data_IF_161692310324
#
_entry.id   IF_161692310324
#
_cell.length_a   1.000
_cell.length_b   1.000
_cell.length_c   1.000
_cell.angle_alpha   90.00
_cell.angle_beta   90.00
_cell.angle_gamma   90.00
#
_symmetry.space_group_name_H-M   'P 1'
#
loop_
_entity.id
_entity.type
_entity.pdbx_description
1 polymer ?
#
# COMPACT_ATOMS: atom_id res chain seq x y z
N UNK A 1 18.48 -0.25 -8.01
CA UNK A 1 18.13 -0.97 -9.13
C UNK A 1 17.77 0.20 -9.98
N UNK A 2 18.10 -0.53 -11.37
CA UNK A 2 17.98 0.50 -12.53
C UNK A 2 17.42 -0.19 -13.45
N UNK A 3 16.31 0.55 -14.07
CA UNK A 3 15.62 0.68 -15.50
C UNK A 3 17.07 0.67 -16.85
N UNK A 4 16.76 -0.69 -17.33
CA UNK A 4 17.87 -0.93 -18.42
C UNK A 4 17.60 -0.06 -19.58
N UNK A 5 16.77 -0.32 -20.25
CA UNK A 5 16.00 0.09 -21.32
C UNK A 5 15.04 1.26 -21.09
N UNK A 6 15.20 2.58 -21.57
CA UNK A 6 14.02 3.25 -21.32
C UNK A 6 13.27 3.10 -22.40
N UNK A 7 11.92 3.54 -22.63
CA UNK A 7 11.03 3.32 -23.20
C UNK A 7 10.29 5.30 -22.67
N UNK A 8 9.38 5.02 -23.86
CA UNK A 8 8.41 6.73 -24.29
C UNK A 8 7.60 6.80 -22.85
N UNK A 9 7.14 5.99 -22.08
CA UNK A 9 6.26 6.18 -21.24
C UNK A 9 6.49 5.28 -19.36
N UNK A 10 6.31 5.75 -18.89
CA UNK A 10 6.40 5.06 -17.33
C UNK A 10 4.74 4.63 -16.48
N UNK A 11 5.07 3.73 -16.14
CA UNK A 11 3.83 2.64 -15.35
C UNK A 11 4.44 2.45 -13.94
N UNK A 12 3.77 3.31 -12.83
CA UNK A 12 4.12 2.65 -11.42
C UNK A 12 3.16 1.83 -10.82
N UNK A 13 3.17 0.98 -10.14
CA UNK A 13 2.33 0.08 -9.73
C UNK A 13 2.31 -0.15 -8.47
N UNK A 14 1.08 -0.04 -7.67
CA UNK A 14 1.92 -0.44 -5.97
C UNK A 14 0.97 -2.38 -6.44
N UNK A 15 1.76 -2.51 -5.19
CA UNK A 15 1.71 -4.27 -4.78
C UNK A 15 0.50 -4.88 -4.37
N UNK A 16 0.33 -4.80 -3.30
CA UNK A 16 -0.52 -5.03 -2.14
C UNK A 16 -1.78 -4.17 -2.04
N UNK A 17 -2.64 -5.39 -2.24
CA UNK A 17 -4.30 -4.58 -2.59
C UNK A 17 -4.32 -3.97 -4.57
N UNK A 18 -3.36 -3.88 -5.20
CA UNK A 18 -3.48 -3.29 -6.36
C UNK A 18 -2.78 -4.73 -7.38
N UNK A 19 -1.94 -4.94 -7.36
CA UNK A 19 -1.62 -6.25 -8.11
C UNK A 19 -1.73 -7.45 -7.49
N UNK A 20 -1.25 -7.57 -6.46
CA UNK A 20 -1.13 -8.30 -5.65
C UNK A 20 -2.52 -8.72 -4.29
N UNK A 21 -3.41 -9.88 -4.46
CA UNK A 21 -4.41 -9.68 -3.78
C UNK A 21 -4.24 -10.51 -2.60
N UNK A 22 -3.29 -9.82 -1.79
CA UNK A 22 -2.80 -10.27 -0.75
C UNK A 22 -3.04 -9.12 0.86
N UNK A 23 -3.35 -7.94 0.39
CA UNK A 23 -3.95 -6.76 1.42
C UNK A 23 -4.53 -7.65 2.51
N UNK A 24 -6.13 -7.83 1.64
CA UNK A 24 -6.97 -8.73 2.76
C UNK A 24 -6.42 -9.39 3.56
N UNK A 25 -5.51 -10.74 3.35
CA UNK A 25 -5.07 -12.05 3.21
C UNK A 25 -3.92 -11.26 4.76
N UNK A 26 -3.06 -10.67 4.49
CA UNK A 26 -2.63 -10.40 5.54
C UNK A 26 -3.02 -9.11 6.28
N UNK A 27 -4.17 -8.82 6.65
CA UNK A 27 -4.91 -8.02 7.24
C UNK A 27 -5.62 -8.76 8.24
N UNK A 28 -6.21 -9.71 7.77
CA UNK A 28 -7.44 -10.86 8.36
C UNK A 28 -6.81 -11.94 8.98
N UNK A 29 -5.39 -12.39 8.13
CA UNK A 29 -4.36 -13.25 9.60
C UNK A 29 -3.01 -13.43 9.72
N UNK A 30 -2.53 -11.73 9.98
CA UNK A 30 -1.56 -10.91 10.36
C UNK A 30 -2.01 -9.84 11.20
N UNK A 31 -2.22 -8.67 10.53
CA UNK A 31 -2.37 -7.75 11.38
C UNK A 31 -3.39 -7.65 12.28
N UNK A 32 -3.98 -7.58 12.07
CA UNK A 32 -5.52 -7.49 12.91
C UNK A 32 -5.18 -8.46 13.80
N UNK A 33 -5.23 -10.00 13.83
CA UNK A 33 -4.84 -11.23 14.68
C UNK A 33 -3.45 -10.94 15.86
N UNK A 34 -2.66 -10.27 15.03
CA UNK A 34 -2.02 -9.85 16.47
C UNK A 34 -1.71 -8.42 16.98
N UNK A 35 -2.60 -7.70 16.38
CA UNK A 35 -3.22 -6.53 17.28
C UNK A 35 -4.06 -6.86 18.49
N UNK A 36 -4.68 -7.93 18.17
CA UNK A 36 -5.53 -8.46 19.05
C UNK A 36 -5.28 -9.18 20.59
N UNK A 37 -4.07 -10.21 20.27
CA UNK A 37 -3.33 -10.46 20.55
C UNK A 37 -2.14 -9.59 21.73
N UNK A 38 -1.69 -8.45 21.07
CA UNK A 38 -0.76 -7.67 21.83
C UNK A 38 -1.01 -7.02 22.44
N UNK A 39 -2.18 -6.13 22.62
CA UNK A 39 -3.59 -6.09 23.06
C UNK A 39 -3.78 -6.19 24.27
N UNK A 40 -3.84 -7.79 24.16
CA UNK A 40 -5.02 -8.55 25.25
C UNK A 40 -6.03 -8.14 25.21
N UNK A 41 -7.09 -8.23 24.18
CA UNK A 41 -8.25 -8.29 23.99
C UNK A 41 -9.13 -9.46 23.36
N UNK A 42 -9.00 -10.96 23.72
CA UNK A 42 -9.13 -11.81 22.50
C UNK A 42 -10.90 -11.89 23.34
N UNK A 43 -11.23 -11.61 24.32
CA UNK A 43 -12.54 -11.86 24.49
C UNK A 43 -13.57 -10.60 23.94
N UNK A 44 -12.95 -9.50 23.21
CA UNK A 44 -13.69 -8.29 22.45
C UNK A 44 -13.11 -9.02 20.91
N UNK A 45 -12.57 -9.82 20.35
CA UNK A 45 -11.77 -9.85 19.09
C UNK A 45 -12.41 -9.80 17.85
N UNK A 46 -14.15 -10.43 17.85
CA UNK A 46 -14.71 -10.10 17.23
C UNK A 46 -14.99 -8.20 16.70
N UNK A 47 -15.23 -8.03 17.93
CA UNK A 47 -15.50 -6.19 17.51
C UNK A 47 -14.11 -5.25 17.03
N UNK A 48 -12.50 -5.59 17.67
CA UNK A 48 -11.74 -5.05 17.58
C UNK A 48 -11.31 -5.42 15.90
N UNK A 49 -11.57 -6.38 15.09
CA UNK A 49 -11.24 -7.13 14.14
C UNK A 49 -12.34 -6.46 13.33
N UNK A 50 -13.12 -6.18 13.43
CA UNK A 50 -14.34 -5.68 12.28
C UNK A 50 -13.70 -3.99 12.45
N UNK A 51 -13.27 -3.49 13.52
CA UNK A 51 -13.16 -2.32 13.33
C UNK A 51 -11.74 -2.03 12.74
N UNK A 52 -10.71 -2.75 13.40
CA UNK A 52 -9.40 -2.83 12.26
C UNK A 52 -9.58 -2.72 10.51
N UNK A 53 -10.47 -4.36 10.35
CA UNK A 53 -10.73 -4.11 9.04
C UNK A 53 -11.34 -2.93 8.28
N UNK A 54 -12.38 -2.75 8.78
CA UNK A 54 -13.01 -1.16 8.47
C UNK A 54 -12.11 0.20 8.28
N UNK A 55 -11.17 0.52 8.94
CA UNK A 55 -10.13 1.15 8.63
C UNK A 55 -9.38 0.99 8.64
N UNK A 56 -8.44 -0.11 8.30
CA UNK A 56 -7.43 -0.46 7.42
C UNK A 56 -7.58 -0.99 5.42
N UNK A 57 -8.83 -1.31 5.46
CA UNK A 57 -9.29 -1.93 4.69
C UNK A 57 -10.70 -1.36 3.45
N UNK A 58 -11.61 -0.78 4.37
CA UNK A 58 -13.31 -0.72 3.65
C UNK A 58 -13.09 0.94 4.41
N UNK A 59 -12.27 1.80 4.16
CA UNK A 59 -12.69 3.02 4.51
C UNK A 59 -11.40 4.29 3.27
N UNK A 60 -11.47 5.37 3.68
CA UNK A 60 -10.70 6.68 3.46
C UNK A 60 -9.23 6.34 3.79
N UNK A 61 -8.83 5.68 5.09
CA UNK A 61 -7.39 5.11 6.08
C UNK A 61 -7.48 3.60 4.91
N UNK A 62 -7.58 3.08 3.61
CA UNK A 62 -7.31 1.79 3.39
C UNK A 62 -5.95 2.04 2.67
N UNK A 63 -5.00 0.97 3.53
CA UNK A 63 -3.52 0.95 2.73
C UNK A 63 -2.82 2.09 3.86
N UNK A 64 -3.47 2.71 4.82
CA UNK A 64 -2.22 3.39 6.10
C UNK A 64 -1.28 2.81 6.62
N UNK A 65 -0.03 3.85 6.59
CA UNK A 65 0.78 3.25 7.54
C UNK A 65 0.32 2.54 8.41
N UNK A 66 0.87 0.96 8.92
CA UNK A 66 0.76 0.47 9.90
C UNK A 66 0.83 0.81 11.38
N UNK A 67 1.32 1.63 11.42
CA UNK A 67 1.33 2.35 13.36
C UNK A 67 0.63 3.48 13.26
N UNK A 68 -0.05 3.78 12.53
CA UNK A 68 -1.16 4.89 12.17
C UNK A 68 -2.78 3.88 12.21
N UNK A 69 -2.14 2.63 11.82
CA UNK A 69 -3.57 1.71 12.21
C UNK A 69 -3.40 1.12 13.45
N UNK A 70 -2.32 1.40 13.61
CA UNK A 70 -2.16 0.50 15.33
C UNK A 70 -2.64 1.55 16.09
N UNK A 71 -2.51 2.79 16.38
CA UNK A 71 -3.14 4.01 17.28
C UNK A 71 -5.10 3.31 16.72
N UNK A 72 -5.08 3.96 15.64
CA UNK A 72 -6.53 3.95 15.62
C UNK A 72 -7.60 2.79 16.05
N UNK A 73 -6.70 1.44 16.64
CA UNK A 73 -6.78 0.51 17.36
C UNK A 73 -7.03 0.52 18.68
N UNK A 74 -5.59 1.06 19.16
CA UNK A 74 -5.44 1.77 20.49
C UNK A 74 -6.89 2.82 21.05
N UNK A 75 -7.49 3.67 20.24
CA UNK A 75 -8.32 4.65 20.44
C UNK A 75 -9.51 4.06 20.47
N UNK A 76 -9.89 2.55 19.52
CA UNK A 76 -11.04 2.04 19.66
C UNK A 76 -11.26 1.34 21.27
N UNK A 77 -9.85 0.88 21.62
CA UNK A 77 -9.68 -0.27 22.58
C UNK A 77 -10.13 0.87 23.66
N UNK A 78 -9.82 2.03 23.74
CA UNK A 78 -9.47 3.29 25.17
C UNK A 78 -10.99 3.88 25.72
N UNK A 79 -11.74 4.07 23.99
CA UNK A 79 -13.14 4.47 24.19
C UNK A 79 -14.28 3.03 24.73
N UNK A 80 -14.26 1.98 23.93
CA UNK A 80 -14.77 1.23 23.86
C UNK A 80 -14.36 -0.44 24.71
N UNK A 81 -13.66 0.05 25.32
CA UNK A 81 -13.12 -1.46 25.90
C UNK A 81 -12.70 -1.59 27.57
N UNK A 82 -11.50 -0.70 27.52
CA UNK A 82 -10.77 -0.42 28.54
C UNK A 82 -9.73 0.67 28.42
N UNK A 83 -8.98 1.62 29.30
CA UNK A 83 -8.38 2.79 29.14
C UNK A 83 -7.07 1.86 29.03
N UNK A 84 -6.33 2.71 28.06
CA UNK A 84 -5.14 2.20 26.94
C UNK A 84 -3.93 2.79 27.58
N UNK A 85 -2.92 2.50 28.61
CA UNK A 85 -2.60 3.42 29.33
C UNK A 85 -1.13 4.00 27.91
N UNK A 86 -0.54 5.26 28.25
CA UNK A 86 0.56 5.39 27.32
C UNK A 86 -0.22 6.27 25.96
N UNK A 87 -1.69 6.13 25.60
CA UNK A 87 -1.39 6.42 24.26
C UNK A 87 -1.11 8.21 23.65
N UNK A 88 -1.88 9.10 24.73
CA UNK A 88 -1.06 9.93 24.31
C UNK A 88 0.17 10.43 24.38
N UNK A 89 1.36 9.48 24.55
CA UNK A 89 2.69 9.32 24.23
C UNK A 89 2.56 9.21 23.04
N UNK A 90 1.70 7.88 22.52
CA UNK A 90 2.11 7.81 21.15
C UNK A 90 1.74 8.51 19.96
N UNK A 91 -0.03 8.96 20.72
CA UNK A 91 -0.62 10.13 19.91
C UNK A 91 0.67 10.90 19.18
N UNK A 92 1.14 11.80 20.94
CA UNK A 92 2.06 13.14 20.50
C UNK A 92 2.89 12.88 18.97
N UNK A 93 4.13 11.29 19.30
CA UNK A 93 4.99 11.20 18.71
C UNK A 93 4.60 11.13 17.19
N UNK A 94 3.09 10.46 16.67
CA UNK A 94 2.84 10.64 15.32
C UNK A 94 2.32 12.24 14.92
N UNK A 95 1.79 12.97 16.17
CA UNK A 95 1.43 14.93 15.26
C UNK A 95 2.48 15.51 15.46
N UNK A 96 3.57 15.03 15.70
CA UNK A 96 4.97 15.36 15.75
C UNK A 96 5.95 14.87 14.40
N UNK A 97 5.68 14.42 13.53
CA UNK A 97 6.09 13.70 12.42
C UNK A 97 7.07 12.85 12.69
N UNK A 98 6.36 12.15 14.08
CA UNK A 98 7.58 10.65 13.85
C UNK A 98 7.30 9.84 13.10
N UNK A 99 8.60 9.09 12.96
CA UNK A 99 9.31 8.29 11.80
C UNK A 99 8.59 7.04 11.80
N UNK A 100 7.33 6.62 11.10
CA UNK A 100 6.72 5.61 11.21
C UNK A 100 7.03 4.30 10.54
N UNK A 101 7.98 4.06 10.94
CA UNK A 101 8.92 3.04 10.71
C UNK A 101 9.40 2.12 11.76
N UNK A 102 9.93 0.36 12.19
CA UNK A 102 10.30 0.02 13.14
C UNK A 102 11.58 1.07 13.80
N UNK A 103 12.78 1.16 12.84
CA UNK A 103 13.54 1.86 13.26
C UNK A 103 13.30 2.81 14.08
N UNK A 104 12.34 3.65 13.40
CA UNK A 104 11.31 4.70 14.25
C UNK A 104 10.92 4.35 15.61
N UNK A 105 10.40 3.63 15.70
CA UNK A 105 9.18 3.31 17.04
C UNK A 105 11.06 2.80 18.37
N UNK A 106 11.41 1.89 17.54
CA UNK A 106 12.30 1.72 18.46
C UNK A 106 13.20 3.27 19.24
N UNK A 107 13.67 4.07 18.28
CA UNK A 107 14.44 5.16 18.50
C UNK A 107 13.68 5.87 19.57
N UNK A 108 12.14 5.78 19.12
CA UNK A 108 11.33 6.81 20.15
C UNK A 108 11.20 6.02 21.58
N UNK A 109 11.41 4.59 21.54
CA UNK A 109 11.45 3.94 23.00
C UNK A 109 12.67 4.17 23.74
N UNK A 110 13.93 4.03 22.96
CA UNK A 110 15.20 4.13 23.39
C UNK A 110 14.94 5.64 24.34
N UNK A 111 14.58 6.86 23.66
CA UNK A 111 14.66 7.86 24.15
C UNK A 111 13.30 8.60 24.75
N UNK A 112 12.20 7.95 25.17
CA UNK A 112 11.25 8.03 25.83
C UNK A 112 10.96 6.69 26.61
N UNK A 113 11.57 5.94 26.71
CA UNK A 113 11.15 4.95 27.80
C UNK A 113 9.91 4.15 27.96
N UNK A 114 8.84 4.41 27.00
CA UNK A 114 7.31 4.45 27.26
C UNK A 114 6.68 3.15 26.66
N UNK A 115 6.13 2.30 27.48
CA UNK A 115 5.89 0.69 26.70
C UNK A 115 4.91 0.88 25.79
N UNK A 116 4.56 1.90 25.14
CA UNK A 116 3.68 1.82 24.16
C UNK A 116 4.01 1.51 22.98
N UNK A 117 5.81 1.94 23.11
CA UNK A 117 6.72 1.86 21.63
C UNK A 117 6.71 0.54 21.72
N UNK A 118 7.60 -0.10 23.26
CA UNK A 118 7.76 -1.50 22.47
C UNK A 118 6.10 -2.29 22.36
N UNK A 119 5.09 -2.43 22.90
CA UNK A 119 4.18 -2.80 22.27
C UNK A 119 3.80 -2.53 20.25
N UNK A 120 4.28 -1.25 20.47
CA UNK A 120 4.45 -1.34 18.86
C UNK A 120 5.14 -1.90 18.24
N UNK A 121 6.58 -2.07 18.66
CA UNK A 121 7.48 -2.93 17.79
C UNK A 121 7.45 -4.27 18.06
N UNK A 122 7.12 -4.58 19.09
CA UNK A 122 7.21 -6.08 19.04
C UNK A 122 5.55 -6.80 18.49
N UNK A 123 4.70 -5.84 18.07
CA UNK A 123 3.61 -6.01 17.13
C UNK A 123 4.07 -5.94 16.10
N UNK A 124 4.78 -5.16 15.50
CA UNK A 124 5.13 -4.84 13.63
C UNK A 124 6.26 -6.19 13.52
N UNK A 125 6.99 -6.34 14.37
CA UNK A 125 7.81 -8.27 14.49
C UNK A 125 6.74 -9.09 13.99
N UNK A 126 6.26 -9.41 15.18
CA UNK A 126 5.15 -10.70 15.65
C UNK A 126 4.33 -10.38 13.71
N UNK A 127 3.71 -9.39 13.39
CA UNK A 127 2.62 -9.38 11.74
C UNK A 127 4.12 -10.14 11.37
N UNK A 128 5.10 -9.59 11.04
CA UNK A 128 6.09 -9.57 9.90
C UNK A 128 6.12 -11.25 9.79
N UNK A 129 6.58 -12.10 11.01
CA UNK A 129 6.57 -13.14 11.28
C UNK A 129 5.64 -13.96 11.09
N UNK A 130 4.37 -13.19 11.11
CA UNK A 130 3.01 -14.31 10.57
C UNK A 130 2.43 -13.55 8.91
N UNK A 131 3.18 -13.02 8.63
CA UNK A 131 2.95 -12.52 7.01
C UNK A 131 3.66 -13.80 6.29
N UNK A 132 4.82 -13.97 6.79
CA UNK A 132 5.99 -15.12 6.35
C UNK A 132 5.18 -16.42 6.52
N UNK A 133 4.35 -16.68 7.42
CA UNK A 133 3.63 -18.01 7.12
C UNK A 133 2.56 -18.38 6.86
N UNK A 134 1.62 -17.20 6.31
CA UNK A 134 0.92 -17.11 5.11
C UNK A 134 0.62 -17.83 4.20
N UNK A 135 0.04 -19.08 3.74
CA UNK A 135 0.13 -20.11 2.41
C UNK A 135 0.40 -18.98 1.44
N UNK A 136 1.59 -19.67 0.76
CA UNK A 136 2.08 -19.15 -0.81
C UNK A 136 0.71 -19.33 -1.50
N UNK A 137 -0.32 -20.25 -1.29
CA UNK A 137 -1.66 -20.44 -2.44
C UNK A 137 -2.06 -18.96 -2.06
N UNK A 138 -2.38 -18.71 -1.03
CA UNK A 138 -2.99 -17.07 -0.88
C UNK A 138 -2.27 -15.81 -1.86
N UNK A 139 -1.16 -16.06 -2.16
CA UNK A 139 -0.42 -15.01 -2.56
C UNK A 139 -0.45 -14.77 -4.07
N UNK A 140 -1.92 -14.55 -4.88
CA UNK A 140 -1.74 -14.79 -6.39
C UNK A 140 -2.33 -13.41 -6.84
N UNK A 141 -1.84 -12.77 -7.70
CA UNK A 141 -2.05 -11.72 -8.19
C UNK A 141 -3.94 -11.47 -8.54
N UNK A 142 -4.23 -10.44 -8.52
CA UNK A 142 -5.67 -10.26 -9.02
C UNK A 142 -5.87 -10.36 -10.75
N UNK A 143 -7.16 -11.05 -11.01
CA UNK A 143 -6.83 -11.75 -12.62
C UNK A 143 -7.06 -10.45 -13.49
N UNK A 144 -6.74 -10.75 -14.48
CA UNK A 144 -6.11 -9.62 -15.25
C UNK A 144 -4.63 -8.83 -15.26
N UNK A 145 -4.12 -8.82 -14.49
CA UNK A 145 -2.92 -8.23 -14.34
C UNK A 145 -1.71 -9.22 -15.28
N UNK A 146 -1.92 -9.82 -15.38
CA UNK A 146 -0.96 -10.81 -16.55
C UNK A 146 -1.51 -9.97 -17.63
N UNK A 147 -2.66 -10.04 -18.26
CA UNK A 147 -2.05 -10.05 -19.58
C UNK A 147 -2.30 -8.20 -19.63
N UNK A 148 -2.53 -7.50 -18.48
CA UNK A 148 -2.29 -6.18 -18.85
C UNK A 148 -1.45 -5.90 -18.86
N UNK A 149 -0.24 -6.21 -17.91
CA UNK A 149 1.80 -6.05 -17.82
C UNK A 149 1.61 -6.65 -19.13
N UNK A 150 1.87 -7.38 -19.86
CA UNK A 150 2.30 -7.89 -21.13
C UNK A 150 1.61 -6.71 -22.02
N UNK A 151 0.68 -6.24 -21.79
CA UNK A 151 0.33 -4.92 -22.90
C UNK A 151 0.88 -3.50 -22.63
N UNK A 152 0.98 -3.38 -21.19
CA UNK A 152 2.18 -2.36 -21.11
C UNK A 152 3.15 -2.33 -21.15
N UNK A 153 3.74 -3.17 -21.30
CA UNK A 153 5.52 -3.62 -21.23
C UNK A 153 5.63 -3.96 -22.92
N UNK A 154 4.59 -3.59 -23.99
CA UNK A 154 4.81 -3.31 -25.24
C UNK A 154 5.53 -1.71 -25.24
N UNK A 155 4.92 -0.96 -24.68
CA UNK A 155 4.43 0.71 -24.74
C UNK A 155 5.73 1.55 -23.79
N UNK A 156 5.68 0.82 -22.47
CA UNK A 156 6.26 1.69 -21.43
C UNK A 156 7.26 0.65 -20.45
N UNK A 157 7.76 1.45 -19.66
CA UNK A 157 8.25 0.70 -18.66
C UNK A 157 7.68 0.65 -17.64
N UNK A 158 7.75 -0.98 -16.63
CA UNK A 158 6.72 -0.58 -15.50
C UNK A 158 7.76 -1.09 -13.93
N UNK A 159 7.67 -0.21 -13.41
CA UNK A 159 8.06 -0.11 -11.90
C UNK A 159 7.02 -0.80 -10.75
N UNK A 160 7.84 -1.48 -10.01
CA UNK A 160 6.42 -1.47 -8.99
C UNK A 160 7.05 -0.82 -8.05
N UNK A 161 5.84 -0.30 -7.06
CA UNK A 161 6.56 0.73 -6.22
C UNK A 161 5.69 -0.15 -4.44
N UNK A 162 5.91 -0.50 -3.50
CA UNK A 162 5.79 -1.21 -2.63
C UNK A 162 6.32 -0.48 -0.99
N UNK A 163 5.51 -0.28 0.12
CA UNK A 163 5.69 -0.52 0.72
C UNK A 163 6.18 -1.73 2.19
N UNK A 164 6.38 -2.83 1.33
CA UNK A 164 6.64 -4.43 1.60
C UNK A 164 8.43 -4.05 1.33
N UNK A 165 8.70 -5.31 2.15
CA UNK A 165 10.33 -5.37 1.71
C UNK A 165 10.51 -5.80 0.57
N UNK A 166 12.18 -5.59 -0.13
CA UNK A 166 12.20 -5.87 -1.49
C UNK A 166 12.42 -7.78 -1.36
N UNK A 167 12.59 -8.62 -0.54
CA UNK A 167 12.71 -10.09 -0.65
C UNK A 167 10.97 -10.61 -0.60
N UNK A 168 10.48 -9.67 0.15
CA UNK A 168 8.95 -9.87 -0.50
C UNK A 168 8.27 -10.00 -1.37
N UNK A 169 8.80 -8.67 -2.25
CA UNK A 169 8.17 -8.64 -3.57
C UNK A 169 9.09 -9.59 -4.24
N UNK A 170 9.95 -9.65 -4.45
CA UNK A 170 10.87 -10.43 -5.28
C UNK A 170 9.67 -12.26 -5.30
N UNK A 171 9.58 -12.41 -4.38
CA UNK A 171 9.73 -13.46 -3.71
C UNK A 171 7.65 -13.77 -4.52
N UNK A 172 7.31 -12.63 -4.19
CA UNK A 172 5.59 -12.61 -4.74
C UNK A 172 5.68 -12.52 -6.06
N UNK A 173 5.86 -11.48 -6.54
CA UNK A 173 6.17 -11.57 -8.13
C UNK A 173 6.61 -12.14 -8.92
N UNK A 174 7.96 -13.02 -8.43
CA UNK A 174 8.13 -14.23 -9.19
C UNK A 174 7.18 -14.99 -9.31
N UNK A 175 6.86 -15.88 -8.06
CA UNK A 175 5.94 -16.81 -8.29
C UNK A 175 4.60 -16.89 -8.88
N UNK A 176 3.85 -15.28 -9.33
CA UNK A 176 3.09 -14.93 -9.77
C UNK A 176 3.53 -14.92 -11.52
N UNK A 177 4.32 -14.99 -11.62
CA UNK A 177 5.31 -14.70 -13.29
C UNK A 177 4.76 -13.24 -14.07
N UNK A 178 5.26 -12.15 -12.92
CA UNK A 178 5.15 -11.13 -13.30
C UNK A 178 6.34 -10.41 -13.40
N UNK A 179 7.31 -10.83 -12.59
CA UNK A 179 9.26 -9.89 -12.93
C UNK A 179 9.51 -10.30 -14.22
N UNK A 180 9.09 -11.26 -15.32
CA UNK A 180 9.48 -10.61 -16.48
C UNK A 180 8.93 -9.59 -17.08
N UNK A 181 8.48 -8.44 -16.79
CA UNK A 181 7.30 -7.83 -17.53
C UNK A 181 7.96 -6.55 -16.59
N UNK A 182 8.54 -6.62 -15.73
CA UNK A 182 9.07 -5.71 -14.51
C UNK A 182 10.63 -5.23 -14.92
N UNK A 183 10.55 -3.68 -14.55
CA UNK A 183 11.90 -3.15 -15.41
C UNK A 183 12.88 -2.54 -13.33
N UNK A 184 12.01 -2.19 -12.87
CA UNK A 184 12.58 -2.11 -11.60
C UNK A 184 11.11 -2.23 -10.01
N UNK A 185 12.24 -2.25 -9.04
CA UNK A 185 11.38 -2.16 -7.92
C UNK A 185 11.84 -1.30 -7.22
N UNK A 186 10.96 -0.40 -6.30
CA UNK A 186 10.88 0.82 -5.26
C UNK A 186 10.50 -0.38 -4.03
N UNK A 187 10.72 -0.16 -3.26
CA UNK A 187 10.47 -1.19 -1.51
C UNK A 187 10.81 -0.28 -0.59
N UNK A 188 10.35 -0.66 0.55
CA UNK A 188 10.66 0.60 1.61
C UNK A 188 11.15 0.85 2.20
N UNK A 189 12.24 0.21 1.64
CA UNK A 189 13.99 0.07 2.04
C UNK A 189 14.50 1.57 0.83
N UNK A 190 13.78 1.58 0.05
CA UNK A 190 14.09 2.76 -0.71
C UNK A 190 13.73 4.36 -0.01
N UNK A 191 12.65 3.92 0.15
CA UNK A 191 12.09 5.46 0.62
C UNK A 191 10.26 5.25 0.82
N UNK A 192 9.88 6.60 0.59
CA UNK A 192 8.32 6.68 0.25
C UNK A 192 8.32 6.41 -0.98
N UNK A 193 6.40 6.42 -1.23
CA UNK A 193 6.41 6.04 -2.48
C UNK A 193 6.23 7.20 -3.29
N UNK A 194 6.21 8.58 -2.95
CA UNK A 194 6.28 9.64 -3.21
C UNK A 194 7.79 10.19 -3.55
N UNK A 195 8.84 9.22 -2.79
CA UNK A 195 10.37 9.74 -3.45
C UNK A 195 11.01 8.48 -4.66
N UNK A 196 9.86 7.19 -4.46
CA UNK A 196 10.27 6.18 -5.48
C UNK A 196 9.73 6.54 -6.80
N UNK A 197 8.44 7.52 -7.04
CA UNK A 197 8.00 8.15 -8.32
C UNK A 197 9.10 8.99 -9.20
N UNK A 198 9.13 9.94 -7.80
CA UNK A 198 10.65 11.42 -8.11
C UNK A 198 11.69 10.40 -8.39
N UNK A 199 12.43 9.64 -8.24
CA UNK A 199 13.38 8.78 -8.32
C UNK A 199 13.08 7.92 -10.09
N UNK A 200 12.37 7.14 -10.01
CA UNK A 200 12.17 6.56 -11.53
C UNK A 200 11.51 8.07 -12.63
N UNK A 201 11.11 8.90 -12.43
CA UNK A 201 11.01 9.81 -13.34
C UNK A 201 12.25 10.42 -13.54
N UNK A 202 13.11 10.78 -13.26
CA UNK A 202 14.43 11.20 -12.99
C UNK A 202 15.53 10.02 -13.86
N UNK A 203 15.28 8.80 -13.41
CA UNK A 203 16.35 8.32 -14.00
C UNK A 203 16.03 7.69 -15.48
N UNK A 204 14.85 7.92 -15.74
CA UNK A 204 14.61 7.25 -17.19
C UNK A 204 13.93 8.94 -17.76
N UNK A 205 14.68 9.87 -16.87
CA UNK A 205 14.15 11.47 -17.87
C UNK A 205 12.49 11.67 -18.44
N UNK A 206 11.52 10.85 -17.64
CA UNK A 206 9.99 10.91 -18.33
C UNK A 206 9.42 12.41 -18.02
N UNK A 207 8.68 12.91 -19.01
CA UNK A 207 8.21 13.93 -19.44
C UNK A 207 6.86 13.46 -18.29
N UNK A 208 6.02 14.59 -17.07
CA UNK A 208 5.33 14.12 -16.18
C UNK A 208 3.87 13.75 -16.55
N UNK A 209 3.37 14.40 -17.78
CA UNK A 209 2.08 13.43 -18.76
C UNK A 209 2.56 11.88 -19.28
N UNK A 210 3.54 11.40 -19.36
CA UNK A 210 3.96 9.91 -20.01
C UNK A 210 4.32 9.18 -18.75
N UNK A 211 3.99 9.58 -17.21
CA UNK A 211 3.59 8.90 -16.09
C UNK A 211 2.51 8.48 -15.82
N UNK A 212 2.06 7.34 -14.85
CA UNK A 212 1.00 7.28 -14.01
C UNK A 212 1.05 6.01 -12.94
N UNK A 213 0.84 6.15 -12.36
CA UNK A 213 0.70 5.40 -10.69
C UNK A 213 -0.43 5.06 -10.67
N UNK A 214 -0.89 3.53 -10.59
CA UNK A 214 -1.80 2.83 -10.34
C UNK A 214 -1.70 1.83 -9.03
N UNK A 215 -2.78 2.58 -8.41
CA UNK A 215 -3.03 1.97 -7.03
C UNK A 215 -3.75 2.30 -6.05
N UNK A 216 -4.19 1.61 -5.24
CA UNK A 216 -5.85 1.10 -4.32
C UNK A 216 -5.75 2.08 -2.98
N UNK A 217 -4.79 3.00 -2.86
CA UNK A 217 -4.89 3.74 -1.47
C UNK A 217 -4.65 5.06 -2.08
N UNK A 218 -5.66 6.13 -0.86
CA UNK A 218 -5.49 7.29 -1.27
C UNK A 218 -3.66 7.69 -1.02
N UNK A 219 -2.93 7.20 -0.27
CA UNK A 219 -1.39 7.50 -0.50
C UNK A 219 -0.76 7.33 -1.65
N UNK A 220 -1.04 6.51 -2.35
CA UNK A 220 -0.68 6.16 -4.19
C UNK A 220 -1.30 7.63 -5.05
N UNK A 221 -2.00 7.84 -4.43
CA UNK A 221 -3.32 9.10 -5.27
C UNK A 221 -2.11 10.27 -5.02
N UNK A 222 -2.02 11.03 -3.25
CA UNK A 222 -0.91 11.81 -2.72
C UNK A 222 0.27 11.51 -3.61
N UNK A 223 1.10 10.49 -3.56
CA UNK A 223 1.85 10.32 -4.42
C UNK A 223 2.41 10.65 -6.00
N UNK A 224 1.23 10.30 -6.58
CA UNK A 224 0.79 10.64 -7.91
C UNK A 224 0.77 12.25 -8.05
N UNK A 225 0.24 12.79 -7.08
CA UNK A 225 -0.17 14.78 -6.98
C UNK A 225 0.93 15.24 -6.69
N UNK A 226 2.16 14.75 -5.25
CA UNK A 226 2.90 15.45 -5.78
C UNK A 226 4.07 15.35 -6.27
N UNK A 227 4.43 14.37 -7.38
CA UNK A 227 5.13 14.13 -8.58
C UNK A 227 4.48 14.72 -9.88
N UNK A 228 3.53 15.53 -9.74
CA UNK A 228 2.69 15.33 -10.59
C UNK A 228 2.22 14.78 -11.84
N UNK A 229 2.60 13.58 -11.61
CA UNK A 229 2.22 12.49 -12.79
C UNK A 229 0.52 11.89 -12.49
N UNK A 230 0.10 10.93 -13.81
CA UNK A 230 -1.22 10.85 -13.79
C UNK A 230 -1.14 9.49 -12.41
N UNK A 231 -2.90 8.94 -11.95
CA UNK A 231 -3.43 8.70 -11.46
C UNK A 231 -4.18 7.76 -12.04
N UNK A 232 -4.18 6.26 -11.53
CA UNK A 232 -5.21 5.48 -11.85
C UNK A 232 -5.24 4.24 -11.18
N UNK A 233 -6.93 4.69 -10.22
CA UNK A 233 -7.14 4.06 -9.21
C UNK A 233 -7.99 2.22 -9.46
N UNK A 234 -7.01 1.37 -8.66
CA UNK A 234 -7.80 0.08 -8.39
C UNK A 234 -8.97 0.43 -7.10
N UNK A 235 -10.25 -0.32 -7.40
CA UNK A 235 -11.05 0.01 -6.58
C UNK A 235 -11.62 -0.91 -5.97
N UNK A 236 -11.40 -0.99 -4.39
CA UNK A 236 -11.45 -2.07 -3.41
C UNK A 236 -13.07 -3.31 -3.88
N UNK A 237 -13.03 -4.61 -4.00
CA UNK A 237 -14.18 -5.33 -4.41
C UNK A 237 -14.27 -5.10 -6.31
N UNK A 238 -13.28 -4.19 -6.66
CA UNK A 238 -13.85 -4.23 -8.28
C UNK A 238 -12.05 -4.26 -8.69
N UNK A 239 -11.28 -4.97 -8.19
CA UNK A 239 -9.87 -4.89 -8.50
C UNK A 239 -9.89 -5.72 -10.31
N UNK A 240 -10.62 -6.94 -10.84
CA UNK A 240 -10.51 -7.27 -11.43
C UNK A 240 -10.81 -6.67 -12.43
N UNK A 241 -12.02 -5.91 -12.36
CA UNK A 241 -12.84 -4.92 -13.49
C UNK A 241 -11.98 -3.57 -13.56
N UNK A 242 -10.87 -2.71 -12.46
CA UNK A 242 -10.56 -1.88 -12.12
C UNK A 242 -9.08 -2.63 -13.29
N UNK A 243 -8.24 -3.38 -13.67
CA UNK A 243 -7.60 -3.66 -14.44
C UNK A 243 -7.76 -3.95 -15.41
N UNK A 244 -8.98 -4.78 -16.04
CA UNK A 244 -10.18 -4.98 -17.57
C UNK A 244 -10.15 -3.53 -18.00
N UNK A 245 -10.57 -2.26 -17.32
CA UNK A 245 -10.36 -0.88 -18.23
C UNK A 245 -9.53 -0.58 -18.07
N UNK A 246 -8.78 -0.34 -17.32
CA UNK A 246 -7.08 -0.17 -17.44
C UNK A 246 -6.57 -0.53 -19.31
N UNK A 247 -6.38 -1.92 -18.94
CA UNK A 247 -6.14 -2.61 -20.21
C UNK A 247 -6.77 -2.10 -21.12
N UNK A 248 -8.33 -1.94 -21.93
CA UNK A 248 -8.95 -2.15 -22.82
C UNK A 248 -9.57 -0.84 -23.05
N UNK A 249 -9.16 0.12 -22.20
CA UNK A 249 -10.20 1.71 -22.29
C UNK A 249 -8.67 2.62 -21.84
N UNK A 250 -8.22 3.35 -20.76
CA UNK A 250 -7.49 3.64 -20.17
C UNK A 250 -6.18 3.64 -20.71
N UNK A 251 -5.25 2.40 -20.86
CA UNK A 251 -4.07 2.28 -21.12
C UNK A 251 -3.84 3.44 -22.70
N UNK A 252 -5.22 3.37 -23.70
CA UNK A 252 -4.85 3.64 -24.99
C UNK A 252 -4.90 5.02 -24.59
N UNK A 253 -6.11 5.41 -24.15
CA UNK A 253 -6.15 7.00 -23.55
C UNK A 253 -5.22 7.69 -22.75
N UNK A 254 -4.21 6.87 -22.07
CA UNK A 254 -2.75 7.71 -21.69
C UNK A 254 -1.65 7.36 -23.00
N UNK A 255 -1.27 6.29 -23.49
CA UNK A 255 -0.40 6.41 -24.61
C UNK A 255 -0.54 7.65 -25.92
N UNK A 256 -2.16 7.96 -25.38
CA UNK A 256 -2.44 8.97 -26.81
C UNK A 256 -2.07 10.09 -25.99
N UNK A 257 -2.17 10.75 -24.69
CA UNK A 257 -2.59 11.87 -24.05
C UNK A 257 -3.67 12.37 -24.14
N UNK A 258 -4.51 11.61 -24.13
CA UNK A 258 -6.18 12.00 -23.14
C UNK A 258 -6.39 11.51 -22.23
N UNK A 259 -5.37 10.88 -21.68
CA UNK A 259 -6.12 10.70 -19.61
C UNK A 259 -6.06 11.98 -18.96
N UNK A 260 -6.02 12.90 -19.44
CA UNK A 260 -6.39 14.21 -18.43
C UNK A 260 -7.87 14.30 -18.64
N UNK A 261 -8.59 13.53 -19.79
CA UNK A 261 -9.96 14.03 -19.85
C UNK A 261 -11.04 13.37 -19.12
N UNK A 262 -10.16 12.27 -18.54
CA UNK A 262 -10.86 10.97 -17.97
C UNK A 262 -10.65 10.89 -16.51
N UNK A 263 -9.50 11.23 -15.76
CA UNK A 263 -8.42 11.22 -14.56
C UNK A 263 -9.38 11.38 -13.59
N UNK A 264 -9.65 12.83 -13.57
CA UNK A 264 -11.20 13.61 -12.53
C UNK A 264 -12.50 12.52 -11.71
N UNK A 265 -12.23 12.00 -13.18
CA UNK A 265 -13.97 11.29 -12.88
C UNK A 265 -14.00 10.37 -12.64
N UNK A 266 -12.32 9.05 -12.89
CA UNK A 266 -11.64 7.96 -12.64
C UNK A 266 -11.94 8.48 -10.98
N UNK A 267 -10.82 9.40 -10.35
CA UNK A 267 -10.41 9.70 -8.80
C UNK A 267 -11.19 9.48 -8.19
N UNK A 268 -12.61 10.33 -8.51
CA UNK A 268 -13.65 11.36 -7.94
C UNK A 268 -14.72 9.75 -7.78
N UNK A 269 -15.23 9.23 -9.03
CA UNK A 269 -15.65 7.81 -8.52
C UNK A 269 -15.28 6.99 -7.18
N UNK A 270 -13.32 6.54 -7.33
CA UNK A 270 -12.70 5.94 -6.27
C UNK A 270 -12.74 6.37 -5.46
N UNK A 271 -13.41 7.47 -4.74
CA UNK A 271 -13.17 8.22 -3.59
C UNK A 271 -14.11 7.92 -2.89
N UNK A 272 -15.47 8.12 -3.94
CA UNK A 272 -16.89 7.96 -3.29
C UNK A 272 -17.42 6.12 -3.18
N UNK A 273 -16.08 5.50 -3.43
CA UNK A 273 -16.37 4.22 -3.24
C UNK A 273 -15.93 3.67 -2.49
N UNK A 274 -14.99 4.22 -1.57
CA UNK A 274 -14.15 4.23 -0.69
C UNK A 274 -15.08 4.68 0.51
N UNK A 275 -15.82 6.25 0.40
CA UNK A 275 -16.91 6.26 1.27
C UNK A 275 -17.90 5.54 1.72
N UNK A 276 -18.15 4.62 0.43
CA UNK A 276 -19.32 3.99 0.70
C UNK A 276 -19.60 2.73 0.96
N UNK A 277 -18.20 2.03 1.94
CA UNK A 277 -17.80 0.99 2.17
C UNK A 277 -17.99 0.50 3.92
#
# INVERSE_FOLDING_TARGET
MEIKEIKDFLVCIDSDGCAMDTMNVKHYEAFGPEFVKIMDVEEQKENVLKRWNKTNLFSHRRGINRFLGFLDGLEYINENIRPVEEIEVFQNYIDNDGKLSIDGMEDAYEKIKSNIFKKAIDWSYNVNDAIEKIPREKNKPFDNVLPTLKEIAKKANIVVISSATEDAIKQEWSKAGLMDYIDAVFTQEFGTKTESIAHAVVQGNYEKHKVIKIGDALGDLQAARDNNVYFYPIIAKKEEQSWINFRDEYFQKFIMGEYNQVQDKLINKFISELDSM
#
